data_IF_749694376310
#
_entry.id   IF_749694376310
#
_cell.length_a   1.000
_cell.length_b   1.000
_cell.length_c   1.000
_cell.angle_alpha   90.00
_cell.angle_beta   90.00
_cell.angle_gamma   90.00
#
_symmetry.space_group_name_H-M   'P 1'
#
loop_
_entity.id
_entity.type
_entity.pdbx_description
1 polymer ?
#
# COMPACT_ATOMS: atom_id res chain seq x y z
N UNK A 1 -12.35 -17.71 3.78
CA UNK A 1 -13.01 -16.26 3.95
C UNK A 1 -12.11 -15.34 2.66
N UNK A 2 -11.09 -15.42 2.10
CA UNK A 2 -10.24 -14.75 1.54
C UNK A 2 -11.07 -14.16 0.16
N UNK A 3 -11.79 -15.09 -0.55
CA UNK A 3 -12.70 -14.40 -1.40
C UNK A 3 -13.58 -13.58 -1.27
N UNK A 4 -14.80 -13.67 -0.44
CA UNK A 4 -15.55 -12.61 0.15
C UNK A 4 -14.67 -11.13 0.11
N UNK A 5 -14.36 -11.70 1.11
CA UNK A 5 -13.14 -10.47 1.97
C UNK A 5 -12.57 -9.28 0.56
N UNK A 6 -12.01 -10.14 -0.12
CA UNK A 6 -11.44 -9.52 -1.59
C UNK A 6 -12.36 -8.70 -2.36
N UNK A 7 -13.63 -9.35 -2.51
CA UNK A 7 -14.72 -8.48 -3.22
C UNK A 7 -15.29 -7.77 -2.65
N UNK A 8 -15.55 -7.66 -1.02
CA UNK A 8 -16.14 -6.44 -0.64
C UNK A 8 -15.13 -5.31 -0.43
N UNK A 9 -14.10 -5.12 -0.17
CA UNK A 9 -12.73 -4.78 0.08
C UNK A 9 -12.63 -3.80 -1.32
N UNK A 10 -12.42 -4.22 -2.50
CA UNK A 10 -12.41 -4.24 -4.35
C UNK A 10 -13.02 -3.16 -4.09
N UNK A 11 -14.50 -3.07 -3.85
CA UNK A 11 -15.45 -2.20 -4.03
C UNK A 11 -16.04 -0.93 -2.75
N UNK A 12 -15.00 -1.95 -1.81
CA UNK A 12 -15.18 -0.48 -0.39
C UNK A 12 -13.84 0.36 -0.58
N UNK A 13 -13.56 0.78 -1.45
CA UNK A 13 -12.02 1.64 -1.83
C UNK A 13 -10.90 1.09 -2.63
N UNK A 14 -10.72 -0.09 -2.16
CA UNK A 14 -9.24 -1.06 -2.75
C UNK A 14 -9.30 -0.99 -4.30
N UNK A 15 -10.01 -0.90 -5.26
CA UNK A 15 -10.17 -0.71 -6.28
C UNK A 15 -9.27 0.57 -6.76
N UNK A 16 -10.08 1.56 -6.29
CA UNK A 16 -9.75 3.41 -6.34
C UNK A 16 -7.95 3.13 -5.76
N UNK A 17 -7.97 2.78 -4.67
CA UNK A 17 -7.03 3.29 -3.98
C UNK A 17 -5.35 1.81 -4.90
N UNK A 18 -6.16 0.75 -5.20
CA UNK A 18 -5.18 -0.03 -5.89
C UNK A 18 -4.66 0.90 -7.09
N UNK A 19 -5.46 1.59 -8.43
CA UNK A 19 -5.02 2.42 -8.93
C UNK A 19 -4.26 3.79 -8.99
N UNK A 20 -4.58 4.28 -7.61
CA UNK A 20 -3.92 5.57 -6.97
C UNK A 20 -2.19 4.88 -7.00
N UNK A 21 -2.33 3.77 -6.21
CA UNK A 21 -0.74 3.31 -6.34
C UNK A 21 -0.12 2.93 -7.69
N UNK A 22 -0.67 2.26 -8.61
CA UNK A 22 -0.53 2.40 -10.04
C UNK A 22 -0.05 3.19 -10.59
N UNK A 23 -0.48 4.32 -10.58
CA UNK A 23 -0.72 5.79 -11.62
C UNK A 23 0.49 5.96 -10.22
N UNK A 24 0.82 5.99 -9.00
CA UNK A 24 2.14 6.80 -8.49
C UNK A 24 3.13 5.64 -9.30
N UNK A 25 2.89 4.48 -9.39
CA UNK A 25 3.61 3.74 -9.92
C UNK A 25 4.89 3.96 -11.26
N UNK A 26 3.81 4.56 -12.76
CA UNK A 26 4.23 5.16 -13.70
C UNK A 26 4.51 6.46 -13.55
N UNK A 27 3.96 7.29 -12.57
CA UNK A 27 4.43 8.69 -12.39
C UNK A 27 5.87 8.41 -12.17
N UNK A 28 6.06 7.46 -11.21
CA UNK A 28 7.62 7.10 -10.92
C UNK A 28 8.46 6.86 -11.82
N UNK A 29 8.38 5.70 -12.98
CA UNK A 29 8.84 4.98 -13.82
C UNK A 29 9.15 5.72 -14.96
N UNK A 30 8.74 7.42 -15.06
CA UNK A 30 9.06 7.47 -16.51
C UNK A 30 10.62 8.68 -15.87
N UNK A 31 10.87 8.32 -14.72
CA UNK A 31 12.43 8.58 -15.03
C UNK A 31 13.53 7.33 -14.08
N UNK A 32 14.49 7.31 -15.06
CA UNK A 32 15.15 6.56 -14.46
C UNK A 32 15.50 6.32 -12.93
N UNK A 33 15.69 7.40 -12.29
CA UNK A 33 16.12 7.25 -10.81
C UNK A 33 14.87 6.61 -9.88
N UNK A 34 14.07 6.96 -10.81
CA UNK A 34 12.40 6.67 -9.72
C UNK A 34 11.76 5.07 -10.25
N UNK A 35 12.69 4.55 -10.67
CA UNK A 35 12.55 2.79 -11.26
C UNK A 35 11.89 2.45 -9.91
N UNK A 36 13.07 2.48 -8.86
CA UNK A 36 12.67 1.83 -7.31
C UNK A 36 11.43 2.08 -6.86
N UNK A 37 10.95 3.64 -6.99
CA UNK A 37 9.94 3.37 -5.96
C UNK A 37 8.36 3.03 -6.94
N UNK A 38 8.77 3.16 -8.65
CA UNK A 38 7.82 2.72 -9.29
C UNK A 38 7.50 0.76 -9.39
N UNK A 39 8.82 -0.02 -8.56
CA UNK A 39 8.53 -1.32 -8.32
C UNK A 39 7.62 -1.74 -7.15
N UNK A 40 8.55 -0.57 -5.70
CA UNK A 40 7.71 -0.69 -4.37
C UNK A 40 6.01 -0.30 -5.24
N UNK A 41 5.68 0.64 -5.56
CA UNK A 41 4.76 1.41 -5.32
C UNK A 41 3.64 0.34 -6.29
N UNK A 42 4.06 -0.04 -7.29
CA UNK A 42 3.60 -1.53 -8.23
C UNK A 42 2.89 -2.52 -7.67
N UNK A 43 3.72 -3.25 -6.41
CA UNK A 43 3.73 -4.04 -5.78
C UNK A 43 2.79 -3.74 -4.63
N UNK A 44 3.10 -2.80 -4.18
CA UNK A 44 1.44 -2.08 -2.97
C UNK A 44 0.42 -2.16 -3.77
N UNK A 45 0.30 -1.58 -5.02
CA UNK A 45 -0.88 -1.30 -5.59
C UNK A 45 -1.32 -2.46 -5.96
N UNK A 46 -0.92 -3.80 -6.24
CA UNK A 46 -1.36 -4.79 -6.92
C UNK A 46 -1.72 -5.65 -5.15
N UNK A 47 -0.89 -4.80 -4.30
CA UNK A 47 -1.54 -5.95 -2.64
C UNK A 47 -2.64 -5.04 -2.51
N UNK A 48 -3.39 -3.90 -2.58
CA UNK A 48 -4.75 -3.36 -2.12
C UNK A 48 -5.09 -3.44 -3.43
N UNK A 49 -5.58 -4.30 -4.01
CA UNK A 49 -6.01 -4.51 -5.21
C UNK A 49 -7.16 -5.91 -4.36
N UNK A 50 -6.46 -6.34 -3.69
CA UNK A 50 -6.06 -8.10 -3.29
C UNK A 50 -5.80 -8.51 -1.94
N UNK A 51 -5.76 -7.55 -0.57
CA UNK A 51 -5.25 -7.93 0.58
C UNK A 51 -5.56 -9.16 1.21
N UNK A 52 -6.71 -9.67 1.16
CA UNK A 52 -6.79 -10.80 1.88
C UNK A 52 -6.13 -11.97 1.20
N UNK A 53 -5.80 -13.41 2.81
CA UNK A 53 -4.29 -13.84 1.98
C UNK A 53 -3.19 -13.18 1.79
N UNK A 54 -2.64 -12.52 1.72
CA UNK A 54 -1.30 -11.97 2.10
C UNK A 54 -1.26 -11.11 3.14
N UNK A 55 0.15 -10.84 3.60
CA UNK A 55 0.59 -9.74 4.79
C UNK A 55 2.05 -9.01 4.50
N UNK A 56 1.84 -7.64 4.48
CA UNK A 56 2.78 -6.99 4.66
C UNK A 56 4.13 -7.85 5.85
N UNK A 57 5.27 -8.17 5.44
CA UNK A 57 6.49 -8.82 6.18
C UNK A 57 7.51 -7.02 6.09
N UNK A 58 8.58 -7.48 7.04
CA UNK A 58 9.59 -6.72 7.09
C UNK A 58 10.74 -7.52 5.81
N UNK A 59 11.31 -6.50 4.83
CA UNK A 59 12.57 -7.17 4.07
C UNK A 59 13.59 -7.48 4.64
N UNK A 60 14.00 -9.06 4.68
CA UNK A 60 15.76 -9.41 5.49
C UNK A 60 16.28 -8.36 4.55
N UNK A 61 16.90 -6.94 4.38
CA UNK A 61 17.63 -6.34 4.22
C UNK A 61 18.86 -5.98 5.40
N UNK A 62 20.09 -6.60 5.06
CA UNK A 62 21.28 -6.10 5.69
C UNK A 62 21.33 -4.47 5.96
N UNK A 63 22.00 -3.95 6.70
CA UNK A 63 21.87 -2.82 7.45
C UNK A 63 22.37 -1.77 6.47
N UNK A 64 22.52 -1.66 5.80
CA UNK A 64 23.21 -1.09 4.09
C UNK A 64 22.17 -0.93 3.57
N UNK A 65 21.14 -1.91 2.74
CA UNK A 65 19.86 -1.79 3.18
C UNK A 65 18.92 -1.33 3.12
N UNK A 66 18.56 -1.26 4.90
CA UNK A 66 17.93 -0.60 5.93
C UNK A 66 18.23 0.72 5.67
N UNK A 67 18.95 1.45 5.48
CA UNK A 67 19.59 2.61 5.45
C UNK A 67 18.90 3.36 4.04
N UNK A 68 19.41 2.62 3.08
CA UNK A 68 18.84 2.74 1.80
C UNK A 68 17.23 3.15 2.00
N UNK A 69 16.31 1.96 2.13
CA UNK A 69 15.10 2.17 2.47
C UNK A 69 14.54 3.16 2.51
N UNK A 70 15.14 3.34 4.38
CA UNK A 70 15.03 4.38 5.02
C UNK A 70 14.99 5.75 4.48
N UNK A 71 16.04 6.05 3.39
CA UNK A 71 16.34 6.89 3.01
C UNK A 71 15.29 7.56 1.69
N UNK A 72 15.16 6.30 0.80
CA UNK A 72 14.22 6.22 -0.31
C UNK A 72 12.61 6.32 0.23
N UNK A 73 12.19 6.11 1.20
CA UNK A 73 11.33 6.02 1.79
C UNK A 73 10.96 7.63 3.12
N UNK A 74 11.75 8.62 2.78
CA UNK A 74 11.50 9.55 3.35
C UNK A 74 11.54 10.68 2.27
N UNK A 75 12.17 10.50 1.01
CA UNK A 75 12.11 11.11 0.09
C UNK A 75 10.43 10.73 -0.66
N UNK A 76 10.16 9.47 -0.44
CA UNK A 76 8.64 8.89 -1.25
C UNK A 76 7.88 9.79 -0.30
N UNK A 77 7.55 9.82 1.19
CA UNK A 77 6.72 10.44 1.97
C UNK A 77 6.27 11.46 1.82
N UNK A 78 7.12 12.68 1.02
CA UNK A 78 7.48 13.42 1.04
C UNK A 78 6.90 13.96 -0.66
N UNK A 79 7.30 13.31 -1.14
CA UNK A 79 6.52 13.24 -2.89
C UNK A 79 5.28 12.93 -3.31
N UNK A 80 5.15 11.79 -2.79
CA UNK A 80 3.78 10.81 -3.20
C UNK A 80 3.10 9.60 -1.88
N UNK A 81 3.71 9.57 -0.46
CA UNK A 81 3.53 8.93 0.24
C UNK A 81 1.94 9.56 0.89
N UNK A 82 2.50 10.93 1.01
CA UNK A 82 1.20 11.32 1.62
C UNK A 82 -0.22 11.94 1.48
N UNK A 83 -0.14 11.84 -0.28
CA UNK A 83 -1.46 11.70 -0.39
C UNK A 83 -2.20 10.33 -0.84
N UNK A 84 -1.29 9.37 -1.05
CA UNK A 84 -2.00 7.89 -1.30
C UNK A 84 -1.84 7.96 0.54
N UNK A 85 -1.49 8.49 1.71
CA UNK A 85 -2.18 8.09 3.05
C UNK A 85 -3.19 8.76 3.08
N UNK A 86 -3.64 9.48 2.41
CA UNK A 86 -4.68 10.75 2.36
C UNK A 86 -5.55 9.81 2.08
N UNK A 87 -5.61 8.96 0.59
CA UNK A 87 -6.74 8.43 -0.34
C UNK A 87 -6.44 7.50 0.80
N UNK A 88 -6.25 6.67 1.55
CA UNK A 88 -6.41 5.60 2.27
C UNK A 88 -7.07 5.75 3.51
N UNK A 89 -6.93 7.12 4.32
CA UNK A 89 -7.85 7.58 5.05
C UNK A 89 -9.03 8.23 4.90
N UNK A 90 -9.34 8.59 3.57
CA UNK A 90 -10.63 9.29 3.22
C UNK A 90 -11.51 7.63 3.31
N UNK A 91 -11.19 6.62 2.59
CA UNK A 91 -11.42 5.69 2.21
C UNK A 91 -11.74 4.96 3.76
N UNK A 92 -11.03 4.95 4.71
CA UNK A 92 -11.10 4.88 5.92
C UNK A 92 -12.37 5.13 6.63
N UNK A 93 -12.52 6.43 6.70
CA UNK A 93 -13.73 7.53 6.90
C UNK A 93 -14.91 6.99 6.36
N UNK A 94 -15.19 6.81 5.09
CA UNK A 94 -16.40 6.35 4.25
C UNK A 94 -16.14 4.81 4.84
N UNK A 95 -15.61 3.95 4.99
CA UNK A 95 -16.12 2.38 5.57
C UNK A 95 -16.73 2.78 6.97
N UNK A 96 -15.58 3.60 7.94
CA UNK A 96 -16.50 3.71 9.08
C UNK A 96 -17.87 4.30 9.65
N UNK A 97 -18.47 4.74 8.21
CA UNK A 97 -19.65 5.35 8.30
C UNK A 97 -20.56 3.63 8.73
N UNK A 98 -20.09 2.87 8.53
CA UNK A 98 -21.19 1.69 8.53
C UNK A 98 -20.48 0.74 10.16
N UNK A 99 -21.28 -0.10 10.67
CA UNK A 99 -20.47 -1.20 11.32
C UNK A 99 -19.82 -2.54 10.59
N UNK A 100 -20.27 -2.88 9.13
CA UNK A 100 -19.84 -3.85 8.25
C UNK A 100 -18.37 -3.29 8.08
N UNK A 101 -18.08 -1.96 7.49
CA UNK A 101 -17.16 -1.22 7.26
C UNK A 101 -16.18 -1.22 7.85
N UNK A 102 -16.06 -1.31 9.38
CA UNK A 102 -15.08 -0.88 10.44
C UNK A 102 -14.18 -1.75 10.03
N UNK A 103 -13.96 -3.21 9.68
CA UNK A 103 -13.01 -4.57 9.73
C UNK A 103 -12.23 -3.24 8.61
N UNK A 104 -12.69 -2.60 7.51
CA UNK A 104 -11.93 -2.26 6.09
C UNK A 104 -11.63 -1.07 6.23
N UNK A 105 -12.20 0.12 7.18
CA UNK A 105 -11.29 1.04 7.73
C UNK A 105 -9.84 0.95 8.08
N UNK A 106 -10.44 -0.11 9.09
CA UNK A 106 -8.63 -0.81 10.24
C UNK A 106 -7.66 -0.95 9.03
N UNK A 107 -8.29 -1.51 8.18
CA UNK A 107 -7.17 -2.16 6.90
C UNK A 107 -6.82 -0.56 5.93
N UNK A 108 -7.97 0.18 5.58
CA UNK A 108 -7.04 1.28 4.94
C UNK A 108 -5.92 2.24 6.01
N UNK A 109 -6.43 2.29 7.15
CA UNK A 109 -5.26 2.73 8.12
C UNK A 109 -4.16 2.30 8.15
N UNK A 110 -4.22 1.07 8.28
CA UNK A 110 -2.93 0.56 8.06
C UNK A 110 -1.99 0.70 6.73
N UNK A 111 -2.86 0.68 5.73
CA UNK A 111 -2.31 0.60 4.49
C UNK A 111 -1.74 2.35 4.16
N UNK A 112 -2.55 3.30 5.28
CA UNK A 112 -2.34 4.53 4.97
C UNK A 112 -0.97 4.68 5.65
N UNK A 113 -0.55 4.20 6.60
CA UNK A 113 0.59 4.05 7.88
C UNK A 113 1.98 3.29 6.60
N UNK A 114 1.38 2.04 5.97
CA UNK A 114 2.09 1.45 5.23
C UNK A 114 2.49 2.76 3.35
N UNK A 115 2.00 3.57 2.97
CA UNK A 115 2.57 4.47 1.86
C UNK A 115 3.37 5.34 2.76
N UNK A 116 3.44 5.81 3.90
CA UNK A 116 4.86 6.31 4.10
C UNK A 116 5.63 5.57 4.18
N UNK A 117 5.83 4.11 3.76
CA UNK A 117 7.29 3.98 4.11
C UNK A 117 7.28 2.34 3.38
N UNK A 118 6.91 2.13 2.31
CA UNK A 118 6.58 1.13 0.90
C UNK A 118 7.80 -0.07 0.51
N UNK A 119 9.09 0.89 0.92
CA UNK A 119 10.74 0.08 0.36
C UNK A 119 10.99 -1.25 1.06
N UNK A 120 10.74 -0.90 2.98
CA UNK A 120 11.42 -2.32 3.69
C UNK A 120 10.32 -2.94 3.52
N UNK A 121 9.55 -2.82 3.26
CA UNK A 121 8.10 -3.77 3.14
C UNK A 121 8.08 -4.83 1.74
N UNK A 122 8.00 -6.31 2.08
CA UNK A 122 7.71 -7.12 1.38
C UNK A 122 6.30 -7.55 1.29
N UNK A 123 5.60 -8.21 0.55
CA UNK A 123 4.38 -9.27 0.70
C UNK A 123 4.37 -10.26 0.00
N UNK A 124 4.19 -11.09 1.75
CA UNK A 124 4.48 -12.85 1.25
C UNK A 124 2.72 -13.29 1.56
N UNK A 125 2.90 -14.14 0.80
CA UNK A 125 1.70 -15.16 1.38
C UNK A 125 0.77 -15.88 3.02
N UNK A 126 0.06 -15.29 3.13
CA UNK A 126 0.03 -16.56 4.57
C UNK A 126 -0.53 -17.96 3.76
N UNK A 127 0.14 -18.79 4.33
CA UNK A 127 0.12 -20.34 4.50
C UNK A 127 -1.62 -20.61 4.29
N UNK A 128 -1.33 -22.36 4.20
CA UNK A 128 -2.21 -23.07 4.13
C UNK A 128 -3.23 -22.85 5.96
#
# INVERSE_FOLDING_TARGET
>A
MRLIGNILWFVLGGFVMGLAWWFTALLCAITIIGIPWAIAAFRIGTFSFWPFGRMIADKPDGAVGATFSALGDLVWALLFGWWLALGHLASAVLCAITIIGIPFALQHIKLAGLAFFPYGKQIVRIGP
#
